data_IF_656438852723
#
_entry.id   IF_656438852723
#
_cell.length_a   1.000
_cell.length_b   1.000
_cell.length_c   1.000
_cell.angle_alpha   90.00
_cell.angle_beta   90.00
_cell.angle_gamma   90.00
#
_symmetry.space_group_name_H-M   'P 1'
#
loop_
_entity.id
_entity.type
_entity.pdbx_description
1 polymer ?
#
# COMPACT_ATOMS: atom_id res chain seq x y z
N UNK A 1 41.08 42.67 -33.73
CA UNK A 1 41.90 43.10 -32.27
C UNK A 1 40.73 43.31 -31.11
N UNK A 2 40.30 41.94 -30.53
CA UNK A 2 40.19 41.76 -29.18
C UNK A 2 39.86 42.96 -28.13
N UNK A 3 38.19 42.69 -27.88
CA UNK A 3 38.12 43.09 -26.95
C UNK A 3 37.13 41.85 -25.84
N UNK A 4 38.12 41.20 -25.00
CA UNK A 4 37.26 40.07 -24.06
C UNK A 4 36.83 40.64 -23.21
N UNK A 5 35.72 40.35 -22.45
CA UNK A 5 34.96 40.08 -21.62
C UNK A 5 34.51 38.81 -20.90
N UNK A 6 35.17 38.32 -19.91
CA UNK A 6 35.00 37.05 -18.89
C UNK A 6 33.60 36.83 -18.81
N UNK A 7 32.91 36.34 -18.92
CA UNK A 7 31.87 36.00 -17.80
C UNK A 7 32.51 35.13 -16.30
N UNK A 8 32.14 36.32 -15.18
CA UNK A 8 31.80 35.50 -13.76
C UNK A 8 31.03 34.14 -13.82
N UNK A 9 32.50 33.17 -12.77
CA UNK A 9 32.02 32.32 -12.73
C UNK A 9 30.33 31.96 -11.59
N UNK A 10 29.38 31.19 -12.34
CA UNK A 10 28.12 31.11 -10.83
C UNK A 10 29.08 29.66 -10.39
N UNK A 11 29.30 29.72 -9.21
CA UNK A 11 29.72 28.65 -8.45
C UNK A 11 28.05 27.82 -8.31
N UNK A 12 28.08 26.80 -9.10
CA UNK A 12 26.86 25.73 -8.58
C UNK A 12 27.42 24.93 -7.30
N UNK A 13 26.93 25.28 -6.16
CA UNK A 13 26.30 24.70 -5.08
C UNK A 13 25.95 23.27 -5.22
N UNK A 14 26.71 22.04 -5.50
CA UNK A 14 26.22 21.07 -5.72
C UNK A 14 25.80 20.43 -4.24
N UNK A 15 24.39 20.27 -3.78
CA UNK A 15 23.94 19.91 -2.78
C UNK A 15 24.34 18.21 -2.74
N UNK A 16 24.56 17.73 -1.67
CA UNK A 16 25.15 16.71 -1.96
C UNK A 16 23.56 15.55 -1.28
N UNK A 17 23.80 14.23 -2.14
CA UNK A 17 22.57 13.28 -1.91
C UNK A 17 21.87 13.54 -0.24
N UNK A 18 22.31 13.62 0.63
CA UNK A 18 21.64 13.34 1.75
C UNK A 18 20.65 15.05 1.76
N UNK A 19 21.00 15.87 1.41
CA UNK A 19 20.28 17.07 1.59
C UNK A 19 19.02 17.31 0.60
N UNK A 20 19.27 16.75 -0.85
CA UNK A 20 18.32 16.31 -1.38
C UNK A 20 17.01 15.17 -1.07
N UNK A 21 17.36 14.60 -0.74
CA UNK A 21 16.76 13.38 0.19
C UNK A 21 15.99 13.94 1.29
N UNK A 22 16.42 14.89 2.25
CA UNK A 22 16.12 15.39 3.25
C UNK A 22 14.96 16.51 2.94
N UNK A 23 15.03 17.06 1.31
CA UNK A 23 13.97 18.08 1.19
C UNK A 23 12.81 17.48 0.70
N UNK A 24 12.97 16.29 0.11
CA UNK A 24 11.72 15.03 -0.57
C UNK A 24 10.59 14.66 0.13
N UNK A 25 11.98 14.24 1.58
CA UNK A 25 10.82 13.75 2.87
C UNK A 25 10.31 14.78 3.49
N UNK A 26 10.64 16.22 3.10
CA UNK A 26 10.27 17.22 3.98
C UNK A 26 8.66 17.70 2.83
N UNK A 27 8.74 17.56 1.57
CA UNK A 27 7.87 17.75 0.75
C UNK A 27 6.63 17.06 0.97
N UNK A 28 6.92 15.78 0.93
CA UNK A 28 5.52 14.60 1.48
C UNK A 28 5.08 14.60 2.51
N UNK A 29 5.85 15.29 4.00
CA UNK A 29 5.16 15.64 4.84
C UNK A 29 4.26 16.76 4.84
N UNK A 30 4.51 17.72 4.01
CA UNK A 30 4.19 19.12 3.45
C UNK A 30 2.74 18.75 2.86
N UNK A 31 2.74 17.53 2.07
CA UNK A 31 1.56 17.58 1.50
C UNK A 31 0.21 16.85 2.07
N UNK A 32 1.10 15.83 3.17
CA UNK A 32 0.08 15.04 3.94
C UNK A 32 -0.70 16.08 5.12
N UNK A 33 0.05 17.24 5.44
CA UNK A 33 -0.63 18.16 6.62
C UNK A 33 -1.43 18.81 5.38
N UNK A 34 -1.22 19.24 4.63
CA UNK A 34 -2.33 19.84 3.63
C UNK A 34 -3.58 18.65 3.17
N UNK A 35 -3.99 18.11 3.29
CA UNK A 35 -4.48 16.51 2.65
C UNK A 35 -5.57 16.09 3.94
N UNK A 36 -4.68 16.46 5.10
CA UNK A 36 -5.65 16.36 6.96
C UNK A 36 -6.53 17.49 6.86
N UNK A 37 -5.79 18.86 6.19
CA UNK A 37 -6.42 19.66 6.78
C UNK A 37 -7.80 20.16 5.74
N UNK A 38 -7.65 19.84 4.87
CA UNK A 38 -8.81 19.92 3.56
C UNK A 38 -9.91 18.73 4.09
N UNK A 39 -9.55 17.83 4.53
CA UNK A 39 -10.78 16.86 5.35
C UNK A 39 -11.31 17.50 6.21
N UNK A 40 -10.56 17.84 7.26
CA UNK A 40 -11.45 18.92 8.53
C UNK A 40 -12.18 19.33 8.47
N UNK A 41 -11.78 20.83 7.41
CA UNK A 41 -12.57 21.81 6.67
C UNK A 41 -14.04 21.26 6.45
N UNK A 42 -14.09 20.22 5.47
CA UNK A 42 -15.52 20.23 5.13
C UNK A 42 -16.13 19.40 6.10
N UNK A 43 -16.11 19.09 7.54
CA UNK A 43 -17.26 18.62 8.32
C UNK A 43 -17.51 19.49 8.99
N UNK A 44 -17.41 20.72 9.17
CA UNK A 44 -18.13 22.08 9.42
C UNK A 44 -19.08 22.95 9.25
N UNK A 45 -20.06 22.14 8.59
CA UNK A 45 -20.91 23.13 7.97
C UNK A 45 -22.29 22.30 8.54
N UNK A 46 -23.08 22.47 9.67
CA UNK A 46 -24.57 22.33 9.88
C UNK A 46 -25.24 23.47 9.84
N UNK A 47 -26.68 23.42 9.13
CA UNK A 47 -27.79 24.04 9.42
C UNK A 47 -28.51 24.47 10.36
N UNK A 48 -28.49 25.27 11.70
CA UNK A 48 -29.60 25.13 12.56
C UNK A 48 -30.74 25.76 12.49
N UNK A 49 -31.70 24.72 12.87
CA UNK A 49 -33.44 24.91 12.66
C UNK A 49 -33.97 24.69 14.44
N UNK A 50 -34.46 25.56 15.01
CA UNK A 50 -35.49 25.40 16.25
C UNK A 50 -36.50 25.20 16.19
N UNK A 51 -37.32 24.76 16.90
CA UNK A 51 -38.49 24.88 17.53
C UNK A 51 -39.42 24.01 18.83
N UNK A 52 -39.57 24.89 19.71
CA UNK A 52 -41.31 24.43 20.35
C UNK A 52 -40.86 23.21 21.68
N UNK A 53 -40.52 23.78 22.91
CA UNK A 53 -40.81 22.98 24.12
C UNK A 53 -42.97 22.50 24.14
N UNK A 54 -42.29 21.20 24.70
CA UNK A 54 -43.86 21.33 25.92
C UNK A 54 -43.41 19.93 26.68
N UNK A 55 -44.45 20.13 28.26
CA UNK A 55 -43.18 19.62 29.12
C UNK A 55 -44.20 18.25 29.42
N UNK A 56 -43.64 17.46 30.57
CA UNK A 56 -43.88 16.39 31.61
C UNK A 56 -45.04 15.24 31.09
N UNK A 57 -43.95 14.27 31.68
CA UNK A 57 -44.55 13.35 32.92
C UNK A 57 -43.76 12.59 33.51
N UNK A 58 -43.97 12.54 34.92
CA UNK A 58 -43.32 11.02 35.81
C UNK A 58 -42.05 10.13 35.12
N UNK A 59 -41.30 10.10 36.99
CA UNK A 59 -40.70 9.33 37.07
C UNK A 59 -41.54 8.46 38.23
N UNK A 60 -41.20 6.77 38.41
CA UNK A 60 -40.14 6.18 38.75
C UNK A 60 -39.89 5.00 38.16
N UNK A 61 -38.75 4.40 38.52
CA UNK A 61 -38.09 3.11 39.14
C UNK A 61 -36.26 3.36 39.50
N UNK A 62 -36.51 2.39 40.56
CA UNK A 62 -35.15 2.70 41.49
C UNK A 62 -34.28 1.24 40.93
N UNK A 63 -33.39 1.02 39.91
CA UNK A 63 -33.01 -0.22 39.56
C UNK A 63 -31.33 -0.31 40.34
N UNK A 64 -30.83 -1.10 40.60
CA UNK A 64 -29.65 -1.20 41.61
C UNK A 64 -28.45 -0.83 40.54
N UNK A 65 -27.42 -0.29 41.32
CA UNK A 65 -26.36 0.17 40.72
C UNK A 65 -25.18 -1.63 41.04
N UNK A 66 -25.16 -1.87 40.27
CA UNK A 66 -23.74 -2.85 39.73
C UNK A 66 -22.95 -2.07 38.92
N UNK A 67 -21.95 -1.60 39.58
CA UNK A 67 -20.62 -1.10 38.70
C UNK A 67 -19.82 -2.53 38.27
N UNK A 68 -20.54 -2.37 36.67
CA UNK A 68 -19.41 -3.18 35.55
C UNK A 68 -18.08 -1.74 35.80
N UNK A 69 -17.38 -2.45 36.64
CA UNK A 69 -16.04 -2.14 36.60
C UNK A 69 -15.73 -2.24 34.79
N UNK A 70 -15.96 -0.32 34.19
CA UNK A 70 -15.48 -0.58 33.04
C UNK A 70 -13.88 -0.82 32.80
N UNK A 71 -13.58 -1.70 32.48
CA UNK A 71 -12.19 -2.27 32.17
C UNK A 71 -11.70 -1.13 30.83
N UNK A 72 -11.37 -0.05 31.92
CA UNK A 72 -10.06 0.80 30.58
C UNK A 72 -9.29 -0.03 29.92
N UNK A 73 -9.52 0.11 28.58
CA UNK A 73 -8.77 -0.52 27.68
C UNK A 73 -7.24 0.64 27.54
N UNK A 74 -6.65 0.19 28.83
CA UNK A 74 -5.14 0.85 28.08
C UNK A 74 -4.68 0.66 27.12
N UNK A 75 -4.15 1.27 25.65
CA UNK A 75 -3.83 1.43 24.73
C UNK A 75 -2.22 1.01 25.36
N UNK A 76 -1.68 0.16 24.95
CA UNK A 76 0.26 0.20 25.21
C UNK A 76 0.45 1.41 24.33
N UNK A 77 1.26 2.07 24.88
CA UNK A 77 2.13 3.12 24.23
C UNK A 77 3.16 2.44 23.25
N UNK A 78 3.61 3.47 21.72
CA UNK A 78 4.62 3.17 21.29
C UNK A 78 5.89 3.03 21.65
N UNK A 79 6.40 1.76 21.33
CA UNK A 79 7.83 1.48 22.29
C UNK A 79 8.63 2.39 21.17
N UNK A 80 9.58 2.58 21.43
CA UNK A 80 10.92 3.39 20.75
C UNK A 80 11.59 2.28 19.67
N UNK A 81 11.66 2.33 18.60
CA UNK A 81 12.77 1.07 18.08
C UNK A 81 13.82 2.07 17.92
N UNK A 82 15.04 1.11 17.88
CA UNK A 82 16.55 2.27 17.78
C UNK A 82 17.24 1.22 16.89
N UNK A 83 18.13 2.29 15.93
CA UNK A 83 19.15 1.52 14.29
C UNK A 83 20.22 1.03 15.22
N UNK A 84 20.43 1.28 15.99
CA UNK A 84 21.61 -0.08 16.59
C UNK A 84 20.70 -1.45 16.78
N UNK A 85 19.53 -1.36 17.12
CA UNK A 85 19.14 -2.73 17.05
C UNK A 85 18.97 -3.59 16.09
N UNK A 86 19.08 -3.20 14.88
CA UNK A 86 18.33 -3.85 13.75
C UNK A 86 19.40 -4.66 13.45
N UNK A 87 18.57 -6.21 13.30
CA UNK A 87 18.75 -7.17 12.72
C UNK A 87 18.33 -7.84 11.02
N UNK A 88 19.27 -8.68 10.59
CA UNK A 88 18.56 -9.06 9.51
C UNK A 88 17.48 -9.71 9.70
N UNK A 89 16.61 -10.04 8.26
CA UNK A 89 15.43 -10.91 8.56
C UNK A 89 15.92 -11.93 8.80
N UNK A 90 15.46 -13.38 9.48
CA UNK A 90 15.99 -15.00 9.52
C UNK A 90 15.12 -15.70 8.09
N UNK A 91 14.30 -14.56 7.09
CA UNK A 91 13.39 -14.94 5.89
C UNK A 91 13.27 -14.38 4.94
N UNK A 92 13.88 -14.70 3.61
CA UNK A 92 13.97 -14.22 2.99
C UNK A 92 12.36 -14.58 1.88
N UNK A 93 11.69 -13.47 1.92
CA UNK A 93 11.04 -13.47 0.61
C UNK A 93 11.11 -13.42 -0.86
N UNK A 94 10.97 -14.89 -1.47
CA UNK A 94 11.67 -14.39 -2.78
C UNK A 94 10.53 -14.20 -3.89
N UNK A 95 9.10 -14.46 -4.14
CA UNK A 95 8.19 -14.35 -4.77
C UNK A 95 6.84 -14.21 -3.72
N UNK A 96 5.86 -13.35 -3.99
CA UNK A 96 4.89 -13.01 -3.35
C UNK A 96 4.32 -13.38 -4.82
N UNK A 97 2.85 -13.91 -4.61
CA UNK A 97 1.74 -14.02 -5.81
C UNK A 97 0.60 -13.65 -4.50
N UNK A 98 -0.36 -12.45 -5.00
CA UNK A 98 -1.55 -12.07 -4.71
C UNK A 98 -2.78 -12.48 -5.04
N UNK A 99 -3.48 -12.64 -4.74
CA UNK A 99 -4.92 -12.74 -5.43
C UNK A 99 -6.18 -11.91 -4.55
N UNK A 100 -6.61 -10.83 -5.44
CA UNK A 100 -7.63 -9.85 -4.55
C UNK A 100 -8.30 -10.14 -4.91
N UNK A 101 -9.95 -10.56 -4.80
CA UNK A 101 -11.32 -10.45 -4.47
C UNK A 101 -12.04 -9.22 -3.86
N UNK A 102 -11.99 -8.28 -4.73
CA UNK A 102 -12.38 -7.01 -4.45
C UNK A 102 -13.95 -6.96 -3.90
N UNK A 103 -14.61 -6.40 -3.15
CA UNK A 103 -16.19 -6.63 -2.66
C UNK A 103 -16.10 -5.79 -1.61
N UNK A 104 -17.76 -5.07 -1.93
CA UNK A 104 -17.64 -3.52 -1.78
C UNK A 104 -18.00 -3.52 0.26
N UNK A 105 -18.31 -5.01 0.55
CA UNK A 105 -18.27 -5.38 2.01
C UNK A 105 -17.25 -6.10 2.73
N UNK A 106 -16.77 -6.79 1.85
CA UNK A 106 -15.14 -7.52 1.82
C UNK A 106 -14.54 -7.60 1.27
N UNK A 107 -13.38 -7.17 1.22
CA UNK A 107 -12.08 -7.98 0.19
C UNK A 107 -11.50 -9.02 0.74
N UNK A 108 -11.83 -10.24 -0.22
CA UNK A 108 -10.61 -11.05 0.24
C UNK A 108 -8.99 -10.90 -0.02
N UNK A 109 -7.85 -11.46 0.43
CA UNK A 109 -7.14 -11.30 0.35
C UNK A 109 -6.20 -12.46 0.06
N UNK A 110 -5.61 -13.46 -1.22
CA UNK A 110 -5.25 -14.89 -0.98
C UNK A 110 -3.44 -13.81 -0.87
N UNK A 111 -2.49 -14.80 -0.06
CA UNK A 111 -1.09 -14.08 0.01
C UNK A 111 -0.10 -15.26 -0.47
N UNK A 112 0.30 -15.72 -1.17
CA UNK A 112 1.39 -16.75 -1.41
C UNK A 112 2.73 -16.43 -1.27
N UNK A 113 3.77 -16.86 -0.11
CA UNK A 113 4.60 -16.19 -0.19
C UNK A 113 5.92 -17.55 -0.75
N UNK A 114 7.39 -17.36 -1.79
CA UNK A 114 8.25 -18.59 -1.35
C UNK A 114 9.30 -18.10 -0.42
N UNK A 115 8.83 -18.73 0.84
CA UNK A 115 9.67 -18.02 2.07
C UNK A 115 11.57 -19.22 1.71
N UNK A 116 12.53 -18.53 2.06
CA UNK A 116 13.59 -18.94 1.77
C UNK A 116 14.42 -18.64 3.57
N UNK A 117 14.10 -19.69 4.36
CA UNK A 117 15.23 -19.56 5.20
C UNK A 117 16.76 -18.85 5.27
N UNK A 118 17.22 -17.48 5.69
CA UNK A 118 18.45 -17.10 5.76
C UNK A 118 19.64 -17.77 6.52
N UNK A 119 19.28 -19.13 8.13
CA UNK A 119 19.77 -19.60 8.75
C UNK A 119 20.73 -20.79 7.89
N UNK A 120 22.07 -21.17 8.54
CA UNK A 120 22.73 -22.34 7.91
C UNK A 120 21.81 -24.06 7.74
N UNK A 121 21.67 -24.73 7.00
CA UNK A 121 21.17 -25.87 6.85
C UNK A 121 21.57 -26.88 7.88
N UNK A 122 20.35 -27.14 8.70
CA UNK A 122 20.57 -27.77 9.93
C UNK A 122 20.41 -27.01 11.29
N UNK A 123 20.10 -25.60 10.96
CA UNK A 123 19.93 -24.59 12.30
C UNK A 123 18.94 -24.68 12.56
N UNK A 124 18.54 -24.79 14.47
CA UNK A 124 17.18 -24.64 14.56
C UNK A 124 16.01 -23.70 13.42
N UNK A 125 15.11 -24.11 13.23
CA UNK A 125 14.30 -23.42 12.82
C UNK A 125 13.91 -21.92 13.79
N UNK A 126 14.20 -20.98 13.28
CA UNK A 126 13.40 -19.52 13.73
C UNK A 126 11.54 -19.09 13.93
N UNK A 127 11.21 -18.93 14.86
CA UNK A 127 9.38 -18.69 15.04
C UNK A 127 9.80 -17.32 13.62
N UNK A 128 8.98 -17.62 12.44
CA UNK A 128 8.68 -16.62 11.84
C UNK A 128 7.60 -15.50 11.96
N UNK A 129 7.61 -14.70 12.93
CA UNK A 129 6.78 -13.44 12.97
C UNK A 129 6.85 -12.43 11.16
N UNK A 130 5.12 -12.27 11.26
CA UNK A 130 4.58 -11.60 10.10
C UNK A 130 4.00 -10.31 10.92
N UNK A 131 4.28 -9.31 10.24
CA UNK A 131 3.51 -7.86 10.91
C UNK A 131 2.16 -7.75 10.61
N UNK A 132 0.90 -8.06 11.17
CA UNK A 132 -0.69 -7.69 10.56
C UNK A 132 -1.05 -6.40 11.85
N UNK A 133 -2.01 -6.25 11.41
CA UNK A 133 -3.18 -4.84 11.99
C UNK A 133 -4.06 -5.56 12.49
N UNK A 134 -5.10 -5.57 13.42
CA UNK A 134 -5.97 -5.94 14.13
C UNK A 134 -7.41 -5.57 13.34
N UNK A 135 -7.58 -4.71 12.39
CA UNK A 135 -8.86 -5.07 11.71
C UNK A 135 -8.63 -5.73 9.99
N UNK A 136 -7.24 -6.77 10.30
CA UNK A 136 -7.13 -7.68 9.04
C UNK A 136 -7.76 -8.83 10.08
N UNK A 137 -8.66 -10.00 9.65
CA UNK A 137 -9.24 -10.85 9.90
C UNK A 137 -8.31 -12.21 9.12
N UNK A 138 -7.82 -13.23 10.11
CA UNK A 138 -6.62 -14.29 9.45
C UNK A 138 -8.45 -15.27 8.94
N UNK A 139 -8.05 -15.39 7.73
CA UNK A 139 -9.11 -16.84 7.26
C UNK A 139 -8.82 -17.91 7.10
N UNK A 140 -6.90 -18.30 6.71
CA UNK A 140 -6.70 -19.45 6.73
C UNK A 140 -5.24 -19.13 6.41
N UNK A 141 -4.19 -20.17 6.99
CA UNK A 141 -3.10 -20.28 6.70
C UNK A 141 -2.46 -21.50 6.22
N UNK A 142 -1.54 -22.09 5.38
CA UNK A 142 -1.38 -23.11 4.40
C UNK A 142 0.20 -23.43 4.46
N UNK A 143 1.08 -24.50 4.31
CA UNK A 143 1.85 -24.44 4.19
C UNK A 143 2.51 -25.32 3.09
N UNK A 144 2.72 -25.21 2.35
CA UNK A 144 2.90 -26.17 1.27
C UNK A 144 1.59 -27.46 1.23
N UNK A 145 0.65 -26.55 0.65
CA UNK A 145 -0.61 -26.98 0.18
C UNK A 145 -1.31 -27.21 1.58
N UNK A 146 -1.12 -27.89 2.83
CA UNK A 146 -1.30 -28.35 4.22
C UNK A 146 -2.11 -27.15 4.73
N UNK A 147 -3.18 -27.00 5.28
CA UNK A 147 -3.84 -26.34 6.63
C UNK A 147 -2.72 -26.62 7.66
N UNK A 148 -2.19 -25.22 8.27
CA UNK A 148 -1.52 -25.04 9.40
C UNK A 148 -2.70 -25.33 10.66
N UNK A 149 -2.56 -26.52 11.61
CA UNK A 149 -3.59 -26.28 12.99
C UNK A 149 -3.33 -24.82 13.87
N UNK A 150 -4.41 -24.69 14.35
CA UNK A 150 -4.41 -23.37 15.45
C UNK A 150 -3.21 -23.18 16.39
N UNK A 151 -2.59 -24.45 16.80
CA UNK A 151 -1.57 -24.75 17.61
C UNK A 151 -0.18 -24.89 17.14
N UNK A 152 -0.33 -24.45 15.67
CA UNK A 152 0.93 -24.29 15.08
C UNK A 152 1.22 -22.90 14.74
N UNK A 153 0.47 -21.90 15.05
CA UNK A 153 0.81 -20.67 15.20
C UNK A 153 0.00 -19.63 16.29
N UNK A 154 0.52 -18.64 16.24
CA UNK A 154 -0.01 -17.49 17.30
C UNK A 154 -0.24 -16.52 16.56
N UNK A 155 -1.83 -15.92 16.82
CA UNK A 155 -2.21 -14.64 16.26
C UNK A 155 -1.99 -13.76 17.53
N UNK A 156 -1.58 -12.62 17.26
CA UNK A 156 -1.95 -11.42 18.34
C UNK A 156 -2.27 -10.25 17.30
N UNK A 157 -2.43 -9.49 18.38
CA UNK A 157 -2.90 -7.88 17.74
C UNK A 157 -1.57 -6.85 16.90
N UNK A 158 -0.69 -7.92 16.77
CA UNK A 158 1.13 -6.98 15.99
C UNK A 158 1.21 -7.91 14.90
N UNK A 159 0.55 -9.22 14.62
CA UNK A 159 0.47 -10.38 13.91
C UNK A 159 0.34 -11.87 14.01
N UNK A 160 1.28 -12.76 13.17
CA UNK A 160 0.93 -13.94 13.00
C UNK A 160 2.40 -14.23 13.10
N UNK A 161 2.46 -15.12 14.26
CA UNK A 161 3.70 -16.30 14.56
C UNK A 161 3.91 -17.24 14.54
N UNK A 162 4.27 -18.01 13.20
CA UNK A 162 4.40 -19.65 12.73
C UNK A 162 5.15 -19.98 13.90
N UNK A 163 5.00 -20.78 15.08
CA UNK A 163 6.15 -21.20 15.88
C UNK A 163 7.00 -22.18 15.26
N UNK A 164 6.90 -23.42 14.63
CA UNK A 164 7.84 -24.29 14.18
C UNK A 164 7.76 -24.22 12.32
N UNK A 165 8.07 -23.39 11.32
CA UNK A 165 8.20 -23.43 10.17
C UNK A 165 9.02 -24.59 9.80
N UNK A 166 8.73 -24.68 8.28
CA UNK A 166 9.91 -26.08 8.13
C UNK A 166 11.26 -25.09 7.85
N UNK A 167 12.16 -26.05 8.00
CA UNK A 167 13.77 -25.71 7.97
C UNK A 167 14.46 -25.45 6.30
N UNK A 168 13.70 -25.88 5.11
CA UNK A 168 13.81 -25.92 3.92
C UNK A 168 12.90 -24.87 3.65
N UNK A 169 13.08 -23.97 2.45
CA UNK A 169 12.61 -23.54 1.47
C UNK A 169 10.99 -23.72 1.38
N UNK A 170 9.89 -23.02 1.81
CA UNK A 170 8.60 -23.51 1.77
C UNK A 170 7.97 -22.73 0.93
N UNK A 171 6.12 -22.88 0.95
CA UNK A 171 5.68 -21.82 0.18
C UNK A 171 4.35 -21.91 1.46
N UNK A 172 4.39 -21.04 1.46
CA UNK A 172 3.17 -20.11 2.67
C UNK A 172 2.32 -19.17 2.05
N UNK A 173 0.75 -19.57 2.60
CA UNK A 173 -0.18 -19.13 1.94
C UNK A 173 -0.84 -18.94 2.92
N UNK A 174 -1.77 -17.63 3.12
CA UNK A 174 -2.14 -16.94 3.69
C UNK A 174 -3.60 -16.03 3.07
N UNK A 175 -4.57 -16.46 4.14
CA UNK A 175 -5.90 -16.24 3.63
C UNK A 175 -6.76 -14.96 4.35
N UNK A 176 -6.90 -13.46 3.87
CA UNK A 176 -7.25 -12.61 4.88
C UNK A 176 -8.78 -12.09 4.09
N UNK A 177 -9.51 -11.37 5.62
CA UNK A 177 -10.22 -10.54 4.95
C UNK A 177 -10.46 -9.17 5.59
N UNK A 178 -10.62 -7.85 5.00
CA UNK A 178 -10.20 -7.18 4.65
C UNK A 178 -11.44 -6.11 4.33
N UNK A 179 -11.83 -5.20 5.00
CA UNK A 179 -12.88 -3.87 4.62
C UNK A 179 -12.04 -2.28 4.50
N UNK A 180 -11.77 -1.90 3.50
CA UNK A 180 -11.66 -1.03 2.87
C UNK A 180 -12.57 0.06 3.10
N UNK A 181 -13.93 -0.24 2.90
CA UNK A 181 -14.73 0.99 3.27
C UNK A 181 -14.77 1.39 4.46
N UNK A 182 -14.59 0.56 5.20
CA UNK A 182 -14.40 1.00 6.86
C UNK A 182 -13.02 1.58 7.41
N UNK A 183 -11.95 1.42 6.72
CA UNK A 183 -10.91 2.19 6.78
C UNK A 183 -10.41 3.52 6.11
N UNK A 184 -10.80 3.85 7.61
CA UNK A 184 -10.44 6.14 7.60
C UNK A 184 -8.95 6.27 7.62
N UNK A 185 -8.13 5.24 8.23
CA UNK A 185 -6.77 5.95 8.52
C UNK A 185 -6.07 6.08 7.01
N UNK A 186 -6.53 5.65 5.99
CA UNK A 186 -6.10 5.65 4.38
C UNK A 186 -4.35 5.28 4.38
N UNK A 187 -4.78 4.08 5.21
CA UNK A 187 -3.30 3.34 4.84
C UNK A 187 -3.69 1.70 4.94
N UNK A 188 -2.62 0.72 4.16
CA UNK A 188 -3.10 -0.32 3.75
C UNK A 188 -4.43 0.24 2.14
N UNK A 189 -5.46 -1.39 2.31
CA UNK A 189 -6.63 -0.89 1.30
C UNK A 189 -7.46 -0.05 1.84
N UNK A 190 -8.25 1.08 1.37
CA UNK A 190 -9.23 1.82 1.84
C UNK A 190 -9.82 2.17 0.18
N UNK A 191 -10.99 2.44 0.46
CA UNK A 191 -11.70 3.38 -0.80
C UNK A 191 -11.98 4.77 -0.41
N UNK A 192 -11.66 5.61 -1.44
CA UNK A 192 -11.70 7.23 -1.68
C UNK A 192 -12.47 7.64 -3.35
N UNK A 193 -13.59 8.16 -2.78
CA UNK A 193 -14.57 8.73 -3.93
C UNK A 193 -15.38 7.65 -4.56
N UNK A 194 -15.61 6.23 -3.67
CA UNK A 194 -15.92 5.12 -4.55
C UNK A 194 -14.69 4.01 -5.22
N UNK A 195 -13.64 4.66 -5.48
CA UNK A 195 -12.63 3.74 -6.09
C UNK A 195 -11.62 3.03 -5.00
N UNK A 196 -10.99 2.18 -4.93
CA UNK A 196 -10.18 1.24 -4.24
C UNK A 196 -9.05 1.61 -4.68
N UNK A 197 -8.21 1.90 -3.78
CA UNK A 197 -6.54 2.44 -3.65
C UNK A 197 -5.94 1.73 -2.61
N UNK A 198 -4.69 2.20 -2.54
CA UNK A 198 -3.47 1.34 -1.53
C UNK A 198 -2.85 2.66 -1.21
N UNK A 199 -2.45 2.49 0.02
CA UNK A 199 -0.95 3.42 0.82
C UNK A 199 -0.17 2.83 1.14
N UNK A 200 0.83 2.10 0.88
CA UNK A 200 1.47 1.20 2.08
C UNK A 200 3.05 1.83 2.61
N UNK A 201 3.18 2.57 2.36
CA UNK A 201 4.34 4.01 3.08
C UNK A 201 3.83 4.70 4.49
N UNK A 202 4.41 3.94 5.57
CA UNK A 202 5.61 2.93 5.49
C UNK A 202 5.04 1.51 6.02
N UNK A 203 4.08 1.48 6.65
CA UNK A 203 3.80 0.02 7.29
C UNK A 203 2.32 -0.13 7.09
N UNK A 204 2.04 0.18 5.82
CA UNK A 204 0.79 0.19 5.58
C UNK A 204 0.16 -1.13 4.74
N UNK A 205 1.24 -1.98 4.40
CA UNK A 205 0.49 -3.80 3.87
C UNK A 205 0.09 -4.02 4.64
N UNK A 206 1.03 -4.49 5.77
CA UNK A 206 0.13 -5.24 6.94
C UNK A 206 -0.58 -5.25 7.35
N UNK A 207 -1.60 -3.96 6.93
CA UNK A 207 -3.22 -3.58 6.91
C UNK A 207 -4.22 -4.37 5.47
N UNK A 208 -3.37 -5.11 4.57
CA UNK A 208 -4.02 -5.40 3.39
C UNK A 208 -3.64 -7.37 4.44
N UNK A 209 -2.43 -8.10 4.45
CA UNK A 209 -2.05 -9.08 4.91
C UNK A 209 -1.46 -9.51 5.71
N UNK A 210 -0.70 -10.71 6.54
CA UNK A 210 0.17 -10.89 6.96
C UNK A 210 1.75 -10.67 6.13
N UNK A 211 2.74 -10.36 6.53
CA UNK A 211 3.85 -10.32 5.98
C UNK A 211 4.76 -9.48 6.90
N UNK A 212 6.05 -9.96 6.11
CA UNK A 212 7.53 -9.25 7.03
C UNK A 212 7.69 -7.77 6.61
N UNK A 213 6.64 -6.49 6.91
CA UNK A 213 6.49 -5.60 6.62
C UNK A 213 7.27 -4.50 6.69
N UNK A 214 8.90 -5.03 6.30
CA UNK A 214 9.83 -4.36 6.58
C UNK A 214 10.84 -4.07 5.01
N UNK A 215 11.47 -3.38 4.86
CA UNK A 215 12.16 -2.66 3.70
C UNK A 215 12.99 -3.60 3.12
N UNK A 216 13.92 -4.05 3.59
CA UNK A 216 15.07 -5.35 3.37
C UNK A 216 14.59 -6.55 3.20
N UNK A 217 13.13 -6.55 3.38
CA UNK A 217 12.63 -7.80 2.51
C UNK A 217 11.80 -7.54 1.55
N UNK A 218 12.45 -7.86 0.40
CA UNK A 218 12.21 -7.68 -1.15
C UNK A 218 11.92 -8.62 -1.72
N UNK A 219 10.49 -8.36 -2.78
CA UNK A 219 9.91 -9.65 -2.94
C UNK A 219 9.58 -9.22 -4.56
N UNK A 220 9.95 -10.24 -5.80
CA UNK A 220 8.78 -10.15 -6.85
C UNK A 220 7.98 -10.59 -6.99
N UNK A 221 6.56 -9.27 -6.81
CA UNK A 221 5.06 -9.26 -7.30
C UNK A 221 4.05 -10.12 -8.46
N UNK A 222 3.32 -10.76 -8.30
CA UNK A 222 2.28 -11.01 -9.06
C UNK A 222 0.78 -10.29 -8.53
N UNK A 223 0.45 -9.87 -8.97
CA UNK A 223 -0.84 -9.33 -8.23
C UNK A 223 -2.16 -9.51 -9.25
N UNK A 224 -3.17 -10.84 -9.23
CA UNK A 224 -4.41 -10.88 -9.77
C UNK A 224 -5.54 -10.10 -8.72
N UNK A 225 -6.43 -9.45 -9.56
CA UNK A 225 -6.98 -8.70 -9.16
C UNK A 225 -8.64 -8.88 -10.09
N UNK A 226 -9.49 -9.32 -9.26
CA UNK A 226 -10.58 -9.43 -9.73
C UNK A 226 -12.13 -8.61 -9.14
N UNK A 227 -12.89 -8.09 -9.80
CA UNK A 227 -13.76 -7.06 -9.33
C UNK A 227 -14.56 -6.97 -10.53
N UNK A 228 -15.88 -6.34 -9.78
CA UNK A 228 -17.06 -6.23 -10.45
C UNK A 228 -16.97 -5.47 -11.83
N UNK A 229 -17.59 -5.70 -12.38
CA UNK A 229 -16.48 -5.09 -13.80
C UNK A 229 -17.70 -4.07 -14.30
N UNK A 230 -18.90 -2.99 -13.93
CA UNK A 230 -19.30 -2.45 -14.26
C UNK A 230 -18.98 -1.16 -13.27
N UNK A 231 -19.17 -2.06 -12.38
CA UNK A 231 -18.08 -0.99 -11.09
C UNK A 231 -16.88 -0.34 -11.13
N UNK A 232 -16.16 -1.23 -11.15
CA UNK A 232 -14.56 -1.25 -11.48
C UNK A 232 -13.90 -1.95 -12.83
N UNK A 233 -14.64 -0.76 -13.78
CA UNK A 233 -13.47 -1.15 -14.99
C UNK A 233 -12.04 -1.27 -15.42
N UNK A 234 -11.41 -0.42 -14.76
CA UNK A 234 -10.00 -0.32 -14.59
C UNK A 234 -9.25 -1.22 -13.67
N UNK A 235 -8.40 -2.19 -13.35
CA UNK A 235 -7.86 -2.83 -12.37
C UNK A 235 -6.52 -2.44 -12.67
N UNK A 236 -5.75 -1.73 -11.73
CA UNK A 236 -4.28 -1.56 -12.04
C UNK A 236 -3.28 -2.26 -10.63
N UNK A 237 -2.22 -2.01 -10.81
CA UNK A 237 -1.58 -3.19 -9.76
C UNK A 237 0.04 -2.52 -10.73
N UNK A 238 1.36 -2.63 -9.79
CA UNK A 238 2.59 -2.54 -10.49
C UNK A 238 3.31 -3.47 -11.62
N UNK A 239 3.86 -3.62 -12.13
CA UNK A 239 4.51 -3.81 -13.50
C UNK A 239 3.95 -3.84 -14.44
N UNK A 240 3.71 -4.81 -15.13
CA UNK A 240 2.91 -4.99 -16.76
C UNK A 240 2.26 -5.86 -16.60
N UNK A 241 1.10 -5.81 -17.10
CA UNK A 241 -0.08 -6.31 -16.92
C UNK A 241 0.15 -7.34 -18.46
N UNK A 242 -0.18 -8.83 -17.48
CA UNK A 242 0.22 -10.12 -18.43
C UNK A 242 -0.73 -10.99 -18.83
N UNK A 243 -2.12 -11.01 -18.10
CA UNK A 243 -3.36 -11.79 -18.21
C UNK A 243 -4.18 -10.77 -17.79
N UNK A 244 -5.24 -11.19 -18.70
CA UNK A 244 -6.94 -9.96 -18.05
C UNK A 244 -8.17 -10.89 -18.87
N UNK A 245 -9.55 -10.95 -18.57
CA UNK A 245 -10.32 -11.55 -19.00
C UNK A 245 -11.69 -11.19 -18.15
N UNK A 246 -12.99 -11.64 -18.80
CA UNK A 246 -14.36 -11.82 -18.19
C UNK A 246 -14.37 -13.34 -17.23
N UNK A 247 -15.04 -13.03 -16.66
CA UNK A 247 -15.40 -13.99 -15.75
C UNK A 247 -16.81 -13.82 -15.46
N UNK A 248 -18.04 -14.99 -14.87
CA UNK A 248 -18.92 -15.11 -14.75
C UNK A 248 -19.62 -14.41 -13.78
N UNK A 249 -20.55 -13.78 -14.06
CA UNK A 249 -21.45 -13.32 -12.81
C UNK A 249 -20.79 -11.75 -12.85
N UNK A 250 -20.48 -10.83 -13.88
CA UNK A 250 -19.82 -9.61 -13.97
C UNK A 250 -19.59 -9.56 -13.57
N UNK A 251 -18.33 -10.49 -13.39
CA UNK A 251 -16.81 -9.90 -12.61
C UNK A 251 -15.54 -10.01 -14.23
N UNK A 252 -14.40 -9.33 -13.48
CA UNK A 252 -13.31 -9.63 -14.49
C UNK A 252 -12.18 -9.55 -14.09
N UNK A 253 -10.74 -9.50 -14.10
CA UNK A 253 -9.62 -9.61 -13.50
C UNK A 253 -8.68 -9.17 -14.67
N UNK A 254 -7.72 -8.83 -13.92
CA UNK A 254 -6.42 -8.48 -14.04
C UNK A 254 -5.26 -9.68 -13.63
N UNK A 255 -4.20 -9.83 -14.11
CA UNK A 255 -3.02 -9.87 -13.73
C UNK A 255 -1.60 -9.11 -13.84
N UNK A 256 -0.70 -8.72 -13.01
CA UNK A 256 -0.05 -7.88 -13.27
C UNK A 256 1.39 -8.43 -12.34
N UNK A 257 2.50 -7.93 -13.41
CA UNK A 257 4.01 -8.70 -12.86
C UNK A 257 4.77 -8.03 -13.03
N UNK A 258 5.44 -7.67 -11.98
CA UNK A 258 6.64 -6.48 -11.57
C UNK A 258 7.88 -7.39 -11.20
N UNK A 259 9.26 -7.39 -12.35
CA UNK A 259 9.93 -8.47 -12.34
C UNK A 259 10.86 -7.99 -11.32
N UNK A 260 10.64 -6.83 -10.78
CA UNK A 260 11.79 -6.37 -9.75
C UNK A 260 11.49 -6.28 -8.81
N UNK A 261 12.40 -7.16 -7.95
CA UNK A 261 12.18 -7.51 -6.39
C UNK A 261 11.77 -6.06 -5.74
N UNK A 262 11.05 -6.01 -4.75
CA UNK A 262 10.61 -4.44 -4.20
C UNK A 262 10.26 -5.06 -2.57
N UNK A 263 10.56 -3.82 -1.63
CA UNK A 263 9.81 -3.99 -0.72
C UNK A 263 8.40 -3.22 -0.40
N UNK A 264 7.57 -4.17 -0.08
CA UNK A 264 6.21 -4.05 0.21
C UNK A 264 5.72 -2.73 0.79
N UNK A 265 5.97 -1.60 1.02
CA UNK A 265 5.43 -0.24 0.75
C UNK A 265 5.41 -0.25 -0.28
N UNK A 266 6.16 -0.09 -1.30
CA UNK A 266 6.03 0.15 -2.70
C UNK A 266 5.22 -0.96 -3.55
N UNK A 267 3.98 -1.90 -2.70
CA UNK A 267 3.28 -1.94 -3.25
C UNK A 267 1.93 -1.00 -3.48
N UNK A 268 1.27 -0.98 -4.42
CA UNK A 268 -0.04 0.09 -5.26
C UNK A 268 -1.22 -1.26 -5.93
N UNK A 269 -2.08 -1.29 -5.84
CA UNK A 269 -3.55 -1.88 -6.12
C UNK A 269 -4.31 -0.21 -6.40
N UNK A 270 -4.67 -0.03 -7.73
CA UNK A 270 -6.07 0.68 -7.48
C UNK A 270 -7.15 0.02 -8.33
N UNK A 271 -8.51 0.59 -8.36
CA UNK A 271 -9.54 -0.67 -9.10
C UNK A 271 -10.87 1.03 -8.86
N UNK A 272 -11.26 1.33 -9.92
CA UNK A 272 -12.15 2.25 -10.13
C UNK A 272 -12.74 2.19 -11.61
N UNK A 273 -13.28 2.98 -11.98
CA UNK A 273 -14.29 3.77 -13.14
C UNK A 273 -13.55 4.83 -13.23
N UNK A 274 -12.80 4.85 -13.61
CA UNK A 274 -11.58 6.04 -14.01
C UNK A 274 -11.00 6.42 -15.85
N UNK A 275 -11.27 7.55 -16.33
CA UNK A 275 -10.73 8.19 -17.57
C UNK A 275 -9.14 8.20 -17.28
N UNK A 276 -8.40 7.78 -19.11
CA UNK A 276 -6.74 7.84 -19.10
C UNK A 276 -6.57 8.38 -20.41
N UNK A 277 -5.83 9.35 -19.74
CA UNK A 277 -4.77 10.09 -20.79
C UNK A 277 -3.49 8.94 -21.48
N UNK A 278 -3.21 8.86 -22.85
CA UNK A 278 -2.03 7.70 -22.90
C UNK A 278 -1.06 8.72 -23.82
N UNK A 279 -0.24 8.84 -23.85
CA UNK A 279 1.69 9.55 -24.37
C UNK A 279 2.73 8.22 -24.34
N UNK A 280 3.61 8.43 -24.87
CA UNK A 280 4.58 7.77 -25.19
C UNK A 280 5.63 8.33 -24.85
N UNK A 281 7.34 7.51 -24.27
CA UNK A 281 8.65 8.54 -24.20
C UNK A 281 9.46 7.01 -24.70
N UNK A 282 10.29 7.80 -25.46
CA UNK A 282 11.47 6.87 -26.39
C UNK A 282 12.51 7.51 -25.60
N UNK A 283 13.20 6.05 -24.61
CA UNK A 283 14.63 6.63 -23.84
C UNK A 283 15.89 6.50 -24.85
N UNK A 284 16.50 7.16 -23.99
CA UNK A 284 18.23 7.11 -24.70
C UNK A 284 18.65 6.03 -25.92
N UNK A 285 18.34 4.97 -24.99
CA UNK A 285 18.49 3.50 -25.67
C UNK A 285 17.88 2.88 -26.89
N UNK A 286 16.47 3.76 -27.07
CA UNK A 286 15.40 3.55 -28.15
C UNK A 286 14.13 2.63 -27.09
N UNK A 287 14.15 2.47 -26.44
CA UNK A 287 12.67 1.01 -25.73
C UNK A 287 11.89 2.37 -25.64
N UNK A 288 10.55 1.88 -26.47
CA UNK A 288 9.25 3.05 -25.95
C UNK A 288 8.67 2.83 -25.09
N UNK A 289 8.31 3.51 -24.23
CA UNK A 289 7.52 3.51 -23.02
C UNK A 289 6.41 3.95 -23.16
N UNK A 290 5.25 3.16 -22.94
CA UNK A 290 4.33 3.46 -22.51
C UNK A 290 4.05 4.34 -21.24
N UNK A 291 3.56 5.95 -21.33
CA UNK A 291 2.62 6.78 -20.50
C UNK A 291 1.07 6.68 -20.11
N UNK A 292 0.95 6.54 -18.81
CA UNK A 292 -0.95 6.54 -18.64
C UNK A 292 -1.05 6.97 -17.26
N UNK A 293 -1.80 8.30 -17.94
CA UNK A 293 -2.47 8.71 -16.51
C UNK A 293 -3.83 8.81 -16.27
N UNK A 294 -4.14 7.86 -15.34
CA UNK A 294 -5.39 7.56 -14.22
C UNK A 294 -5.88 8.91 -13.91
N UNK A 295 -7.59 9.30 -13.98
CA UNK A 295 -8.04 9.93 -13.51
C UNK A 295 -9.64 9.56 -13.22
N UNK A 296 -10.44 10.50 -12.67
CA UNK A 296 -12.06 10.58 -12.67
C UNK A 296 -11.82 11.34 -13.61
N UNK A 297 -13.18 10.69 -14.29
CA UNK A 297 -13.19 10.86 -15.67
C UNK A 297 -13.80 12.70 -15.90
N UNK A 298 -14.35 13.28 -15.32
CA UNK A 298 -14.47 14.62 -14.74
C UNK A 298 -13.27 15.65 -15.03
N UNK A 299 -12.30 14.84 -14.79
CA UNK A 299 -10.38 15.77 -14.98
C UNK A 299 -9.61 15.57 -15.83
N UNK A 300 -10.15 14.66 -17.06
CA UNK A 300 -9.43 14.11 -18.11
C UNK A 300 -9.12 15.83 -18.83
N UNK A 301 -9.53 16.62 -18.84
CA UNK A 301 -8.90 17.97 -19.39
C UNK A 301 -7.93 18.66 -18.59
N UNK A 302 -7.54 18.37 -17.54
CA UNK A 302 -6.66 18.69 -16.10
C UNK A 302 -5.35 17.64 -16.44
N UNK A 303 -5.49 17.01 -16.85
CA UNK A 303 -4.50 16.07 -16.52
C UNK A 303 -3.03 16.40 -17.98
N UNK A 304 -3.12 17.17 -18.88
CA UNK A 304 -2.04 17.45 -19.91
C UNK A 304 -0.96 17.61 -19.38
N UNK A 305 -0.39 18.56 -18.20
CA UNK A 305 0.28 18.80 -17.39
C UNK A 305 1.30 18.27 -16.82
N UNK A 306 0.28 17.35 -15.98
CA UNK A 306 1.43 16.06 -15.84
C UNK A 306 1.83 15.26 -16.59
N UNK A 307 1.44 15.03 -17.59
CA UNK A 307 2.00 14.35 -18.80
C UNK A 307 3.22 14.62 -19.13
N UNK A 308 3.12 16.39 -19.44
CA UNK A 308 4.09 16.95 -20.47
C UNK A 308 5.09 16.86 -18.66
N UNK A 309 4.80 17.12 -17.70
CA UNK A 309 5.67 17.14 -16.62
C UNK A 309 6.59 15.75 -16.72
N UNK A 310 5.89 14.24 -16.78
CA UNK A 310 6.53 13.13 -16.57
C UNK A 310 7.43 12.79 -17.67
N UNK A 311 7.34 13.19 -18.85
CA UNK A 311 8.19 12.96 -20.11
C UNK A 311 9.36 13.90 -19.67
N UNK A 312 9.64 15.26 -19.28
CA UNK A 312 10.16 15.88 -19.17
C UNK A 312 11.04 15.49 -17.84
N UNK A 313 10.47 14.65 -17.15
CA UNK A 313 11.44 14.46 -15.90
C UNK A 313 12.23 13.35 -16.42
N UNK A 314 11.57 12.20 -17.10
CA UNK A 314 12.39 10.91 -17.67
C UNK A 314 13.27 11.64 -18.48
N UNK A 315 13.18 12.59 -19.34
CA UNK A 315 14.09 13.36 -20.10
C UNK A 315 15.34 13.80 -19.15
N UNK A 316 14.81 14.64 -18.48
CA UNK A 316 15.90 15.26 -17.50
C UNK A 316 16.89 14.52 -16.60
N UNK A 317 16.33 12.95 -16.33
CA UNK A 317 17.27 11.74 -16.06
C UNK A 317 17.99 11.46 -16.54
N UNK A 318 17.54 11.01 -17.55
CA UNK A 318 19.03 10.83 -18.60
C UNK A 318 19.83 11.82 -19.12
N UNK A 319 19.04 12.91 -19.17
CA UNK A 319 20.29 14.02 -19.69
C UNK A 319 21.15 14.25 -18.55
N UNK A 320 20.73 14.13 -16.79
CA UNK A 320 21.44 14.74 -16.15
C UNK A 320 22.37 13.89 -15.29
N UNK A 321 21.26 12.54 -15.11
CA UNK A 321 22.03 11.41 -14.27
C UNK A 321 22.69 10.11 -15.20
N UNK A 322 22.08 10.30 -16.64
CA UNK A 322 22.11 8.78 -17.65
C UNK A 322 21.40 7.72 -16.80
N UNK A 323 20.00 7.91 -16.17
CA UNK A 323 19.18 6.89 -15.71
C UNK A 323 18.46 7.05 -16.63
N UNK A 324 17.79 5.59 -17.40
CA UNK A 324 16.64 5.10 -18.30
C UNK A 324 15.50 4.64 -17.48
N UNK A 325 14.60 5.19 -17.99
CA UNK A 325 13.32 4.04 -17.00
C UNK A 325 13.41 2.30 -17.64
N UNK A 326 13.15 1.64 -16.59
CA UNK A 326 13.17 0.25 -16.89
C UNK A 326 12.13 -0.78 -17.36
N UNK A 327 11.04 -0.29 -17.41
CA UNK A 327 10.11 -0.95 -17.47
C UNK A 327 8.69 -0.55 -19.05
N UNK A 328 7.88 -1.45 -20.07
CA UNK A 328 7.37 -1.18 -20.35
C UNK A 328 6.15 0.18 -20.25
N UNK A 329 5.72 0.68 -19.14
CA UNK A 329 4.65 1.12 -19.08
C UNK A 329 4.95 1.84 -17.74
N UNK A 330 4.65 2.87 -18.09
CA UNK A 330 4.19 4.20 -16.12
C UNK A 330 2.95 4.21 -16.61
#
# INVERSE_FOLDING_TARGET
PSGAQQPSSFATDTMSMPQVMSRVARAGLATNALARAASKAAHHAKPSFGFAASRSVARPTRAMASSAATAEKVAEAPKPIYLKDYTAPDYRFAKVVLDFELGEEVTVVGNTISVEPTFAAGGDPRPLFLNGDPTVELAGVEVDGTALDASAYVLTKKGLTITAPPAAPFELKITTKIKPQENTELEGLYKSSGNFCTQCEAEGFRRITFYQDRPDVMSEFTTRITADKAKYPVLLSNGNLVDSGDLDGGKHFTVWEDPFPKPAYLFALVAGDLGMIEDKFTTKSGREVALRIYVEEHNLDKADWAMVSLIKSMKWDEDVFGLEYDLDLF
#
